data_IF_295757776025
#
_entry.id   IF_295757776025
#
_cell.length_a   1.000
_cell.length_b   1.000
_cell.length_c   1.000
_cell.angle_alpha   90.00
_cell.angle_beta   90.00
_cell.angle_gamma   90.00
#
_symmetry.space_group_name_H-M   'P 1'
#
loop_
_entity.id
_entity.type
_entity.pdbx_description
1 polymer ?
#
# COMPACT_ATOMS: atom_id res chain seq x y z
N UNK A 1 24.65 16.44 -2.19
CA UNK A 1 24.85 15.22 -1.16
C UNK A 1 23.13 14.56 -1.48
N UNK A 2 23.13 13.20 -1.60
CA UNK A 2 22.48 12.36 -2.58
C UNK A 2 21.03 12.81 -1.98
N UNK A 3 20.00 12.34 -3.11
CA UNK A 3 18.55 12.18 -2.69
C UNK A 3 18.72 10.76 -2.50
N UNK A 4 18.03 10.64 -0.92
CA UNK A 4 17.85 9.07 -0.29
C UNK A 4 16.83 8.77 -1.66
N UNK A 5 17.49 7.38 -2.07
CA UNK A 5 16.76 6.75 -3.02
C UNK A 5 15.60 5.74 -2.84
N UNK A 6 14.62 6.81 -2.08
CA UNK A 6 13.31 5.80 -1.90
C UNK A 6 13.44 5.73 0.40
N UNK A 7 11.90 5.62 0.71
CA UNK A 7 11.92 5.12 1.63
C UNK A 7 11.41 3.91 2.19
N UNK A 8 11.99 2.97 2.92
CA UNK A 8 11.75 1.43 2.39
C UNK A 8 11.37 1.38 4.41
N UNK A 9 10.97 -0.15 4.55
CA UNK A 9 10.74 -0.09 5.93
C UNK A 9 12.00 -1.14 6.26
N UNK A 10 12.24 -1.41 7.74
CA UNK A 10 12.89 -1.55 8.32
C UNK A 10 13.74 -3.32 8.09
N UNK A 11 14.21 -3.62 7.26
CA UNK A 11 14.39 -4.99 6.47
C UNK A 11 14.66 -6.24 7.90
N UNK A 12 15.04 -7.65 6.99
CA UNK A 12 15.14 -8.95 7.59
C UNK A 12 13.89 -9.12 8.37
N UNK A 13 13.99 -10.16 9.25
CA UNK A 13 13.31 -10.97 10.05
C UNK A 13 13.71 -10.70 11.82
N UNK A 14 14.23 -9.68 11.90
CA UNK A 14 14.66 -8.88 13.14
C UNK A 14 13.43 -8.80 14.04
N UNK A 15 13.73 -8.54 15.67
CA UNK A 15 12.61 -8.09 16.77
C UNK A 15 12.01 -6.93 15.90
N UNK A 16 12.61 -5.82 15.38
CA UNK A 16 12.87 -4.68 15.20
C UNK A 16 12.28 -4.67 13.57
N UNK A 17 12.16 -5.88 12.96
CA UNK A 17 12.01 -5.92 11.38
C UNK A 17 10.96 -5.38 10.71
N UNK A 18 10.32 -5.08 10.02
CA UNK A 18 8.60 -4.87 9.21
C UNK A 18 8.25 -6.38 9.33
N UNK A 19 8.76 -7.09 8.94
CA UNK A 19 8.16 -8.52 9.03
C UNK A 19 7.56 -9.39 10.17
N UNK A 20 8.01 -8.68 11.60
CA UNK A 20 7.41 -8.72 12.73
C UNK A 20 6.21 -8.40 13.15
N UNK A 21 6.40 -6.60 12.96
CA UNK A 21 5.62 -5.51 13.43
C UNK A 21 5.37 -4.48 12.61
N UNK A 22 4.24 -5.82 11.11
CA UNK A 22 2.85 -4.68 10.61
C UNK A 22 2.20 -5.77 10.47
N UNK A 23 1.87 -6.23 11.80
CA UNK A 23 -0.08 -6.57 11.97
C UNK A 23 -0.94 -5.90 12.15
N UNK A 24 -0.54 -4.59 11.64
CA UNK A 24 -1.51 -3.34 12.06
C UNK A 24 -2.05 -3.34 10.34
N UNK A 25 -1.17 -3.20 9.63
CA UNK A 25 -1.27 -3.82 7.76
C UNK A 25 -1.66 -4.92 7.67
N UNK A 26 -1.22 -6.10 8.41
CA UNK A 26 -1.74 -7.41 7.96
C UNK A 26 -3.83 -6.92 8.19
N UNK A 27 -4.03 -6.33 9.25
CA UNK A 27 -5.38 -6.35 9.63
C UNK A 27 -6.38 -5.77 8.45
N UNK A 28 -5.62 -4.68 7.49
CA UNK A 28 -6.41 -4.09 6.74
C UNK A 28 -6.63 -5.57 5.16
N UNK A 29 -5.13 -5.70 5.18
CA UNK A 29 -5.30 -6.86 4.10
C UNK A 29 -6.23 -7.75 4.37
N UNK A 30 -6.37 -8.48 5.48
CA UNK A 30 -7.66 -9.31 5.53
C UNK A 30 -8.91 -8.80 5.71
N UNK A 31 -8.83 -8.10 6.09
CA UNK A 31 -10.72 -7.39 6.01
C UNK A 31 -10.93 -6.57 4.59
N UNK A 32 -10.09 -6.45 3.57
CA UNK A 32 -10.12 -6.42 2.27
C UNK A 32 -10.74 -7.26 1.52
N UNK A 33 -10.21 -8.77 2.04
CA UNK A 33 -9.97 -10.30 0.88
C UNK A 33 -11.77 -10.09 0.82
N UNK A 34 -12.62 -10.16 1.37
CA UNK A 34 -13.58 -10.61 0.74
C UNK A 34 -14.35 -9.27 -0.57
N UNK A 35 -13.51 -8.18 -0.15
CA UNK A 35 -14.33 -7.06 -1.13
C UNK A 35 -12.85 -7.64 -2.41
N UNK A 36 -11.89 -7.56 -2.19
CA UNK A 36 -11.30 -8.06 -2.93
C UNK A 36 -11.79 -9.37 -4.49
N UNK A 37 -12.25 -9.93 -3.13
CA UNK A 37 -12.80 -11.26 -4.09
C UNK A 37 -13.97 -10.55 -4.55
N UNK A 38 -15.23 -9.72 -4.29
CA UNK A 38 -16.28 -9.31 -5.28
C UNK A 38 -16.35 -8.81 -6.35
N UNK A 39 -14.95 -7.69 -6.18
CA UNK A 39 -14.58 -7.10 -7.23
C UNK A 39 -13.94 -7.78 -8.35
N UNK A 40 -13.47 -8.25 -8.19
CA UNK A 40 -12.55 -9.35 -8.99
C UNK A 40 -13.86 -10.73 -10.24
N UNK A 41 -14.66 -11.18 -9.00
CA UNK A 41 -15.65 -11.71 -9.61
C UNK A 41 -16.38 -10.70 -10.34
N UNK A 42 -16.98 -9.68 -9.78
CA UNK A 42 -18.08 -8.77 -10.39
C UNK A 42 -16.50 -7.81 -12.12
N UNK A 43 -16.08 -7.11 -11.55
CA UNK A 43 -15.20 -6.38 -12.83
C UNK A 43 -14.19 -6.95 -13.59
N UNK A 44 -13.31 -7.81 -13.13
CA UNK A 44 -12.44 -8.51 -13.95
C UNK A 44 -12.49 -8.38 -15.35
N UNK A 45 -12.02 -8.38 -16.25
CA UNK A 45 -12.53 -9.13 -17.52
C UNK A 45 -11.61 -10.09 -17.85
N UNK A 46 -12.21 -11.42 -17.89
CA UNK A 46 -11.10 -12.43 -18.72
C UNK A 46 -10.61 -12.13 -20.12
N UNK A 47 -9.78 -11.95 -20.28
CA UNK A 47 -9.23 -11.53 -21.96
C UNK A 47 -9.23 -13.44 -22.22
N UNK A 48 -8.76 -13.81 -23.49
CA UNK A 48 -8.34 -14.65 -24.01
C UNK A 48 -6.91 -14.91 -24.10
N UNK A 49 -6.27 -14.11 -23.03
CA UNK A 49 -4.83 -14.36 -22.53
C UNK A 49 -4.53 -15.24 -21.57
N UNK A 50 -3.60 -16.69 -21.80
CA UNK A 50 -4.12 -17.32 -20.62
C UNK A 50 -3.13 -17.33 -19.69
N UNK A 51 -2.18 -16.02 -19.45
CA UNK A 51 -1.03 -15.49 -18.52
C UNK A 51 -1.86 -14.14 -17.57
N UNK A 52 -2.41 -14.22 -16.66
CA UNK A 52 -2.81 -12.91 -15.46
C UNK A 52 -1.20 -12.57 -14.51
N UNK A 53 -1.09 -11.41 -15.07
CA UNK A 53 0.09 -10.62 -14.64
C UNK A 53 -0.43 -9.95 -13.26
N UNK A 54 -0.02 -9.80 -11.89
CA UNK A 54 -0.23 -9.19 -10.86
C UNK A 54 0.72 -8.63 -10.18
N UNK A 55 0.47 -7.34 -9.68
CA UNK A 55 1.55 -6.63 -9.35
C UNK A 55 0.97 -5.73 -8.39
N UNK A 56 2.37 -6.14 -7.26
CA UNK A 56 1.66 -5.65 -5.72
C UNK A 56 3.35 -4.52 -5.34
N UNK A 57 2.13 -3.25 -5.14
CA UNK A 57 3.22 -1.77 -5.44
C UNK A 57 3.17 -1.59 -4.04
N UNK A 58 4.53 -1.34 -3.47
CA UNK A 58 4.97 -1.23 -2.32
C UNK A 58 4.77 -2.26 -1.04
N UNK A 59 5.50 -3.74 -1.60
CA UNK A 59 5.47 -5.01 -1.30
C UNK A 59 6.16 -5.11 0.25
N UNK A 60 7.37 -4.35 0.32
CA UNK A 60 7.89 -4.66 1.53
C UNK A 60 8.89 -5.79 1.40
N UNK A 61 9.41 -5.95 2.71
CA UNK A 61 9.70 -7.49 2.84
C UNK A 61 8.88 -8.59 2.59
N UNK A 62 7.61 -8.49 2.67
CA UNK A 62 6.77 -9.57 3.41
C UNK A 62 6.52 -9.90 4.82
N UNK A 63 5.42 -10.67 5.32
CA UNK A 63 4.78 -11.64 4.55
C UNK A 63 3.82 -11.10 3.84
N UNK A 64 3.21 -9.56 4.17
CA UNK A 64 1.93 -8.78 4.01
C UNK A 64 1.54 -9.19 2.73
N UNK A 65 2.42 -9.12 1.59
CA UNK A 65 2.53 -8.94 0.58
C UNK A 65 2.47 -10.70 0.21
N UNK A 66 2.46 -11.32 0.55
CA UNK A 66 2.19 -12.94 0.15
C UNK A 66 0.51 -12.77 0.94
N UNK A 67 -0.06 -12.83 1.66
CA UNK A 67 -1.37 -12.58 1.60
C UNK A 67 -1.87 -12.05 0.54
N UNK A 68 -1.62 -10.29 0.19
CA UNK A 68 -2.56 -9.71 -0.41
C UNK A 68 -3.09 -10.62 -1.93
N UNK A 69 -1.37 -10.87 -2.59
CA UNK A 69 -1.09 -11.42 -3.59
C UNK A 69 -2.43 -13.04 -3.69
N UNK A 70 -2.34 -14.12 -2.59
CA UNK A 70 -3.02 -15.32 -2.57
C UNK A 70 -4.42 -14.42 -2.50
N UNK A 71 -4.79 -13.62 -1.75
CA UNK A 71 -6.43 -13.12 -1.99
C UNK A 71 -6.54 -13.08 -3.13
N UNK A 72 -5.65 -12.15 -4.05
CA UNK A 72 -5.92 -11.86 -5.67
C UNK A 72 -5.84 -12.71 -6.54
N UNK A 73 -4.80 -14.04 -6.50
CA UNK A 73 -4.87 -14.93 -6.99
C UNK A 73 -6.04 -16.04 -6.75
N UNK A 74 -6.41 -16.38 -5.88
CA UNK A 74 -7.92 -16.94 -4.87
C UNK A 74 -9.08 -16.53 -5.86
N UNK A 75 -8.78 -15.36 -5.78
CA UNK A 75 -10.69 -14.49 -6.55
C UNK A 75 -10.25 -15.08 -8.03
N UNK A 76 -9.22 -14.72 -8.78
CA UNK A 76 -9.12 -15.07 -9.93
C UNK A 76 -9.23 -16.65 -9.89
N UNK A 77 -8.43 -17.34 -9.99
CA UNK A 77 -9.31 -19.03 -10.12
C UNK A 77 -10.63 -19.28 -9.84
N UNK A 78 -11.21 -18.78 -8.77
CA UNK A 78 -12.43 -18.92 -8.31
C UNK A 78 -13.37 -18.16 -9.49
N UNK A 79 -13.25 -17.18 -10.44
CA UNK A 79 -13.73 -16.62 -11.06
C UNK A 79 -13.45 -17.53 -12.67
N UNK A 80 -12.42 -17.98 -12.76
CA UNK A 80 -12.03 -19.31 -14.05
C UNK A 80 -12.79 -20.21 -13.72
N UNK A 81 -12.86 -20.85 -12.60
CA UNK A 81 -13.60 -22.17 -12.15
C UNK A 81 -15.26 -21.65 -12.23
N UNK A 82 -15.81 -21.04 -12.26
CA UNK A 82 -16.85 -20.47 -11.96
C UNK A 82 -17.48 -20.31 -13.85
N UNK A 83 -16.31 -19.58 -14.14
CA UNK A 83 -16.43 -19.59 -15.86
C UNK A 83 -17.02 -21.05 -17.04
N UNK A 84 -15.78 -21.55 -16.71
CA UNK A 84 -15.57 -22.48 -17.50
C UNK A 84 -16.96 -23.63 -17.21
N UNK A 85 -17.52 -23.41 -16.13
CA UNK A 85 -18.75 -24.71 -15.60
C UNK A 85 -19.70 -24.03 -16.45
N UNK A 86 -20.09 -23.14 -17.39
CA UNK A 86 -21.12 -22.24 -18.49
C UNK A 86 -21.36 -23.31 -19.24
N UNK A 87 -21.92 -24.27 -19.52
CA UNK A 87 -22.44 -24.97 -20.99
C UNK A 87 -22.23 -23.90 -21.89
N UNK A 88 -21.33 -24.37 -23.42
CA UNK A 88 -21.47 -24.00 -24.47
C UNK A 88 -23.20 -24.49 -24.91
N UNK A 89 -23.87 -24.23 -25.44
CA UNK A 89 -25.72 -24.02 -25.78
C UNK A 89 -25.43 -24.05 -27.27
N UNK A 90 -24.28 -24.00 -27.98
CA UNK A 90 -23.84 -24.17 -29.29
C UNK A 90 -23.58 -25.91 -29.30
N UNK A 91 -24.58 -26.39 -29.28
CA UNK A 91 -24.58 -27.80 -29.71
C UNK A 91 -25.56 -28.08 -31.03
N UNK A 92 -26.31 -27.60 -31.72
CA UNK A 92 -27.19 -28.19 -32.86
C UNK A 92 -26.59 -28.45 -33.47
N UNK A 93 -26.07 -30.08 -33.33
CA UNK A 93 -26.12 -30.75 -34.49
C UNK A 93 -26.65 -32.50 -33.82
N UNK A 94 -27.84 -32.85 -34.49
CA UNK A 94 -28.51 -33.80 -34.98
C UNK A 94 -27.17 -35.04 -35.57
N UNK A 95 -26.78 -35.83 -34.59
CA UNK A 95 -26.71 -37.06 -35.43
C UNK A 95 -26.47 -37.99 -34.31
N UNK A 96 -27.46 -38.71 -34.69
CA UNK A 96 -27.97 -40.28 -34.01
C UNK A 96 -26.68 -41.45 -34.50
N UNK A 97 -25.57 -41.56 -33.89
CA UNK A 97 -25.02 -43.02 -34.03
C UNK A 97 -24.08 -43.50 -33.23
N UNK A 98 -24.39 -44.62 -32.71
CA UNK A 98 -23.94 -45.34 -31.47
C UNK A 98 -22.33 -46.23 -32.08
N UNK A 99 -21.63 -45.98 -31.44
CA UNK A 99 -21.11 -47.02 -30.92
C UNK A 99 -19.44 -46.37 -29.93
N UNK A 100 -19.37 -47.57 -29.14
CA UNK A 100 -18.55 -47.57 -27.61
C UNK A 100 -17.61 -47.71 -28.37
N UNK A 101 -16.10 -46.99 -28.08
CA UNK A 101 -14.63 -47.66 -27.63
C UNK A 101 -13.96 -46.40 -27.02
N UNK A 102 -13.69 -46.61 -25.84
CA UNK A 102 -12.70 -46.15 -24.90
C UNK A 102 -11.78 -44.94 -25.26
N UNK A 103 -12.10 -43.54 -24.74
CA UNK A 103 -10.76 -42.79 -24.33
C UNK A 103 -11.14 -41.89 -23.56
N UNK A 104 -10.34 -41.86 -22.30
CA UNK A 104 -9.84 -41.04 -20.95
C UNK A 104 -9.88 -39.07 -21.56
N UNK A 105 -11.30 -38.93 -21.57
CA UNK A 105 -11.26 -37.04 -21.95
C UNK A 105 -11.63 -36.67 -20.55
N UNK A 106 -10.66 -36.87 -19.84
CA UNK A 106 -10.27 -36.38 -18.64
C UNK A 106 -8.71 -35.40 -19.29
N UNK A 107 -9.23 -33.70 -18.99
CA UNK A 107 -7.95 -33.26 -19.23
C UNK A 107 -7.68 -32.22 -20.71
N UNK A 108 -8.36 -31.44 -20.80
CA UNK A 108 -8.12 -30.78 -21.61
C UNK A 108 -8.58 -29.30 -20.70
N UNK A 109 -8.46 -29.13 -19.68
CA UNK A 109 -8.41 -27.84 -19.13
C UNK A 109 -7.27 -27.31 -18.72
N UNK A 110 -7.22 -26.03 -20.01
CA UNK A 110 -6.44 -25.05 -20.24
C UNK A 110 -5.80 -23.96 -19.14
N UNK A 111 -5.00 -24.94 -18.15
CA UNK A 111 -4.66 -24.21 -17.00
C UNK A 111 -4.20 -22.66 -17.35
N UNK A 112 -4.53 -21.64 -16.91
CA UNK A 112 -4.23 -20.26 -16.38
C UNK A 112 -2.75 -20.37 -15.65
N UNK A 113 -2.06 -19.44 -16.37
CA UNK A 113 -0.51 -18.95 -15.69
C UNK A 113 -0.38 -17.64 -15.18
N UNK A 114 0.26 -17.63 -13.88
CA UNK A 114 -0.16 -16.35 -13.19
C UNK A 114 1.26 -16.39 -12.88
N UNK A 115 1.65 -14.89 -13.50
CA UNK A 115 3.07 -14.18 -12.96
C UNK A 115 2.65 -12.68 -12.28
N UNK A 116 3.26 -13.32 -10.92
CA UNK A 116 3.55 -11.63 -10.02
C UNK A 116 4.81 -11.10 -9.90
N UNK A 117 4.71 -9.71 -9.99
CA UNK A 117 5.84 -8.79 -9.68
C UNK A 117 5.79 -8.09 -7.96
N UNK A 118 6.35 -8.07 -7.25
CA UNK A 118 6.38 -7.68 -6.43
C UNK A 118 7.57 -6.23 -6.18
N UNK A 119 6.98 -5.37 -6.68
CA UNK A 119 7.33 -3.87 -6.33
C UNK A 119 7.55 -3.26 -5.50
N UNK A 120 8.87 -2.39 -5.20
CA UNK A 120 9.26 -1.51 -3.97
C UNK A 120 10.46 -0.59 -4.21
N UNK A 121 10.73 0.04 -3.82
CA UNK A 121 12.15 0.57 -3.61
C UNK A 121 13.07 0.33 -4.02
N UNK A 122 14.34 0.51 -4.63
CA UNK A 122 15.80 -0.46 -4.89
C UNK A 122 16.21 -0.86 -3.28
N UNK A 123 16.25 -0.35 -2.82
CA UNK A 123 16.41 0.13 -1.18
C UNK A 123 16.33 -1.13 -0.56
N UNK A 124 14.92 -1.78 -0.89
CA UNK A 124 13.96 -2.58 -0.35
C UNK A 124 14.95 -4.01 -0.11
N UNK A 125 14.24 -4.91 0.95
CA UNK A 125 15.25 -6.18 1.14
C UNK A 125 14.25 -6.97 0.43
N UNK A 126 14.68 -7.23 -0.98
CA UNK A 126 13.83 -8.12 -1.52
C UNK A 126 14.66 -9.76 -0.83
N UNK A 127 15.77 -9.54 -0.53
CA UNK A 127 16.49 -11.19 -0.13
C UNK A 127 15.66 -11.73 0.54
N UNK A 128 15.03 -10.89 2.20
CA UNK A 128 13.92 -11.31 2.77
C UNK A 128 12.68 -11.83 2.24
N UNK A 129 12.57 -10.89 1.36
CA UNK A 129 11.03 -11.76 0.12
C UNK A 129 11.03 -12.73 -0.38
N UNK A 130 12.05 -12.82 -0.98
CA UNK A 130 12.58 -13.66 -1.91
C UNK A 130 12.45 -15.55 -1.39
N UNK A 131 13.11 -15.33 -0.03
CA UNK A 131 13.48 -16.07 1.02
C UNK A 131 12.34 -16.95 1.65
N UNK A 132 11.19 -15.65 1.98
CA UNK A 132 9.97 -16.07 2.14
C UNK A 132 8.71 -16.63 0.96
N UNK A 133 8.94 -16.37 -0.34
CA UNK A 133 8.22 -17.06 -1.18
C UNK A 133 7.95 -18.85 -1.08
N UNK A 134 6.68 -19.02 -0.77
CA UNK A 134 6.46 -20.47 -0.88
C UNK A 134 7.17 -21.12 -1.66
N UNK A 135 7.69 -22.42 -1.55
CA UNK A 135 8.18 -23.70 -2.51
C UNK A 135 6.96 -23.71 -3.60
N UNK A 136 5.99 -24.44 -3.29
CA UNK A 136 5.09 -25.10 -3.69
C UNK A 136 4.04 -24.01 -3.59
N UNK A 137 4.07 -22.83 -4.86
CA UNK A 137 3.62 -22.03 -5.69
C UNK A 137 2.97 -21.98 -6.74
N UNK A 138 1.61 -21.77 -7.43
CA UNK A 138 1.20 -21.91 -8.79
C UNK A 138 1.46 -20.44 -9.39
N UNK A 139 2.13 -19.60 -8.95
CA UNK A 139 2.51 -18.43 -9.97
C UNK A 139 4.44 -18.21 -9.95
N UNK A 140 4.74 -17.76 -11.09
CA UNK A 140 6.04 -17.50 -11.44
C UNK A 140 5.85 -15.73 -10.29
N UNK A 141 7.42 -15.59 -10.28
CA UNK A 141 7.56 -14.52 -9.40
C UNK A 141 8.61 -13.63 -9.55
N UNK A 142 8.60 -11.86 -9.58
CA UNK A 142 9.55 -11.08 -9.70
C UNK A 142 9.70 -10.27 -9.03
N UNK A 143 10.85 -10.01 -8.86
CA UNK A 143 11.35 -8.24 -8.10
C UNK A 143 11.42 -7.10 -8.91
N UNK A 144 10.55 -6.14 -8.58
CA UNK A 144 10.89 -4.90 -9.68
C UNK A 144 11.20 -3.28 -9.01
N UNK A 145 12.31 -3.51 -8.82
CA UNK A 145 13.16 -2.57 -8.14
C UNK A 145 12.58 -1.02 -8.60
N UNK A 146 11.80 0.12 -7.98
CA UNK A 146 11.78 1.47 -8.65
C UNK A 146 10.68 1.93 -7.95
N UNK A 147 10.82 3.13 -7.88
CA UNK A 147 9.49 4.25 -7.39
C UNK A 147 8.05 4.00 -8.09
N UNK A 148 6.85 3.16 -7.50
CA UNK A 148 5.59 3.06 -8.27
C UNK A 148 4.90 4.68 -8.62
N UNK A 149 5.57 5.82 -8.18
CA UNK A 149 4.87 6.94 -8.47
C UNK A 149 5.44 7.40 -9.65
N UNK A 150 6.52 7.02 -10.52
CA UNK A 150 6.85 6.50 -12.46
C UNK A 150 6.13 5.61 -12.82
N UNK A 151 6.31 5.42 -13.62
CA UNK A 151 6.85 4.04 -14.65
C UNK A 151 7.97 2.79 -14.28
N UNK A 152 6.85 1.67 -14.16
CA UNK A 152 8.04 0.84 -13.58
C UNK A 152 7.52 -0.57 -14.47
N UNK A 153 7.09 -0.38 -15.41
CA UNK A 153 6.09 -1.75 -16.46
C UNK A 153 6.38 -1.33 -17.70
N UNK A 154 6.52 -2.45 -18.76
CA UNK A 154 5.92 -1.77 -19.92
C UNK A 154 4.18 -1.64 -20.56
N UNK A 155 4.37 -0.96 -20.98
CA UNK A 155 2.84 -0.62 -21.51
C UNK A 155 1.60 -1.67 -22.05
N UNK A 156 0.54 -2.03 -21.25
CA UNK A 156 -1.06 -2.51 -21.56
C UNK A 156 -0.09 -4.05 -20.90
N UNK A 157 0.48 -4.53 -19.95
CA UNK A 157 1.13 -5.73 -18.97
C UNK A 157 0.78 -6.06 -17.78
N UNK A 158 -0.09 -5.41 -17.38
CA UNK A 158 -0.56 -5.87 -16.17
C UNK A 158 -2.40 -5.85 -16.01
N UNK A 159 -2.92 -7.48 -15.27
CA UNK A 159 -4.07 -6.98 -15.42
C UNK A 159 -4.83 -6.43 -14.22
N UNK A 160 -3.98 -7.00 -12.98
CA UNK A 160 -4.62 -6.65 -11.62
C UNK A 160 -2.91 -5.78 -11.05
N UNK A 161 -3.48 -4.43 -10.46
CA UNK A 161 -2.28 -3.83 -9.57
C UNK A 161 -3.00 -4.05 -8.23
N UNK A 162 -2.22 -3.94 -7.37
CA UNK A 162 -2.50 -3.93 -5.70
C UNK A 162 -1.48 -3.08 -5.31
N UNK A 163 -1.90 -2.21 -4.03
CA UNK A 163 -1.17 -0.81 -3.62
C UNK A 163 -1.86 -0.95 -2.49
N UNK A 164 -1.04 -0.98 -0.92
CA UNK A 164 -1.35 -1.95 0.25
C UNK A 164 -0.68 -0.66 1.33
N UNK A 165 -1.08 0.49 1.89
CA UNK A 165 -0.01 0.97 2.95
C UNK A 165 0.79 1.41 2.45
N UNK A 166 1.13 1.99 1.13
CA UNK A 166 2.24 2.29 0.33
C UNK A 166 1.68 3.65 -0.32
N UNK A 167 0.81 4.11 -0.79
CA UNK A 167 0.08 5.33 -1.11
C UNK A 167 0.02 6.43 -0.63
N UNK A 168 0.17 6.05 0.35
CA UNK A 168 0.26 7.41 1.65
C UNK A 168 1.54 8.13 1.53
N UNK A 169 2.67 7.50 1.42
CA UNK A 169 4.40 7.90 1.10
C UNK A 169 4.49 9.11 -0.10
N UNK A 170 4.72 10.07 0.28
CA UNK A 170 4.98 10.82 -0.85
C UNK A 170 6.15 10.31 -1.15
N UNK A 171 6.23 10.97 -2.55
CA UNK A 171 7.70 10.94 -3.43
C UNK A 171 8.76 11.68 -2.61
N UNK A 172 8.94 12.49 -2.13
CA UNK A 172 9.69 13.50 -1.39
C UNK A 172 8.77 13.96 -0.37
N UNK A 173 9.72 14.35 0.71
CA UNK A 173 9.06 15.34 1.95
C UNK A 173 9.41 16.40 1.36
N UNK A 174 8.21 17.56 2.31
CA UNK A 174 8.23 19.04 1.65
C UNK A 174 9.24 19.29 1.92
N UNK A 175 10.09 20.32 1.38
CA UNK A 175 11.69 20.78 1.50
C UNK A 175 11.16 22.35 2.16
N UNK A 176 10.59 22.36 2.98
CA UNK A 176 9.96 23.29 3.93
C UNK A 176 10.15 23.48 5.24
N UNK A 177 11.13 24.57 6.42
CA UNK A 177 11.19 24.87 7.35
C UNK A 177 10.36 24.81 8.27
N UNK A 178 9.57 23.70 9.23
CA UNK A 178 8.75 23.87 9.95
C UNK A 178 9.27 23.60 11.47
N UNK A 179 9.45 24.76 11.45
CA UNK A 179 10.15 25.22 12.88
C UNK A 179 8.99 24.10 14.37
N UNK A 180 10.24 23.37 15.26
CA UNK A 180 10.10 22.60 16.19
C UNK A 180 8.96 21.16 15.61
N UNK A 181 8.87 21.00 14.93
CA UNK A 181 8.01 20.11 14.05
C UNK A 181 8.63 19.41 13.25
N UNK A 182 7.89 17.96 13.10
CA UNK A 182 8.73 16.72 12.24
C UNK A 182 7.15 16.44 11.03
N UNK A 183 6.27 17.01 11.24
CA UNK A 183 4.63 16.80 10.20
C UNK A 183 3.95 17.61 10.39
N UNK A 184 2.60 17.59 9.21
CA UNK A 184 2.14 18.93 8.96
C UNK A 184 1.07 18.99 10.23
N UNK A 185 0.82 18.15 11.00
CA UNK A 185 0.11 18.76 12.22
C UNK A 185 0.22 19.73 13.01
N UNK A 186 -0.66 20.25 12.87
CA UNK A 186 -0.20 21.82 13.73
C UNK A 186 0.76 22.36 13.29
N UNK A 187 0.96 22.42 11.44
CA UNK A 187 2.04 23.61 11.28
C UNK A 187 1.57 24.50 9.97
N UNK A 188 2.59 25.72 9.89
CA UNK A 188 2.00 26.78 8.94
C UNK A 188 1.25 26.26 7.96
N UNK A 189 0.17 27.08 7.58
CA UNK A 189 -0.56 27.16 5.83
C UNK A 189 0.34 26.74 4.81
N UNK A 190 1.20 27.29 5.09
CA UNK A 190 2.72 27.32 3.50
C UNK A 190 2.79 25.34 4.07
N UNK A 191 3.29 25.41 5.23
CA UNK A 191 3.52 23.42 4.91
C UNK A 191 2.44 22.73 4.71
N UNK A 192 1.46 22.77 5.08
CA UNK A 192 0.37 22.03 5.15
C UNK A 192 -0.06 22.19 3.62
N UNK A 193 -0.39 23.27 2.93
CA UNK A 193 -0.20 23.37 1.12
C UNK A 193 0.98 22.21 0.98
N UNK A 194 2.07 22.74 1.26
CA UNK A 194 3.29 21.51 0.49
C UNK A 194 2.76 20.61 0.69
N UNK A 195 2.61 19.44 1.90
CA UNK A 195 1.86 18.76 1.34
C UNK A 195 0.88 17.95 0.75
N UNK A 196 -0.15 19.17 0.53
CA UNK A 196 -1.58 18.49 -0.26
C UNK A 196 -0.80 19.03 -1.26
N UNK A 197 -0.20 19.63 -2.03
CA UNK A 197 0.16 19.79 -3.00
C UNK A 197 1.20 18.78 -3.66
N UNK A 198 2.19 18.26 -2.55
CA UNK A 198 3.16 16.90 -3.02
C UNK A 198 2.10 15.38 -3.75
N UNK A 199 1.38 15.06 -2.18
CA UNK A 199 -0.03 14.47 -2.00
C UNK A 199 -0.37 14.32 -3.51
N UNK A 200 -1.13 15.43 -3.97
CA UNK A 200 -1.90 15.30 -5.17
C UNK A 200 -1.07 14.83 -6.96
N UNK A 201 0.29 15.49 -6.86
CA UNK A 201 1.09 15.43 -8.02
C UNK A 201 1.52 14.02 -7.79
N UNK A 202 1.51 13.23 -6.65
CA UNK A 202 2.30 12.13 -6.64
C UNK A 202 0.92 10.87 -7.01
N UNK A 203 -0.10 11.11 -6.30
CA UNK A 203 -1.09 10.38 -6.87
C UNK A 203 -1.05 10.48 -8.57
N UNK A 204 -1.91 11.77 -8.64
CA UNK A 204 -1.92 12.37 -10.38
C UNK A 204 -0.71 11.08 -10.80
N UNK A 205 0.45 11.37 -10.60
CA UNK A 205 1.56 10.77 -11.84
C UNK A 205 1.94 8.94 -11.31
N UNK A 206 1.04 9.15 -10.15
CA UNK A 206 0.95 7.16 -10.00
C UNK A 206 -0.34 7.09 -11.02
N UNK A 207 -1.49 7.56 -10.85
CA UNK A 207 -2.24 6.86 -12.03
C UNK A 207 -2.10 7.29 -13.75
N UNK A 208 -1.59 7.94 -13.51
CA UNK A 208 -0.66 8.19 -14.95
C UNK A 208 0.14 7.28 -15.55
N UNK A 209 0.93 6.76 -13.99
CA UNK A 209 1.92 5.68 -15.08
C UNK A 209 0.98 4.26 -14.40
N UNK A 210 -0.13 4.15 -13.94
CA UNK A 210 -0.61 3.08 -14.06
C UNK A 210 -2.02 3.20 -15.10
N UNK A 211 -1.89 3.89 -15.54
CA UNK A 211 -3.07 4.03 -16.92
C UNK A 211 -2.50 3.43 -18.10
N UNK A 212 -0.90 3.53 -17.80
CA UNK A 212 0.18 3.12 -18.93
C UNK A 212 0.11 1.93 -19.41
N UNK A 213 0.39 1.09 -18.02
CA UNK A 213 0.63 -0.21 -17.65
C UNK A 213 -0.03 -1.21 -17.53
N UNK A 214 -0.98 -0.80 -17.32
CA UNK A 214 -2.86 -1.38 -16.93
C UNK A 214 -3.34 -1.51 -18.32
N UNK A 215 -3.78 -2.85 -18.46
CA UNK A 215 -4.62 -3.39 -19.86
C UNK A 215 -6.11 -2.62 -20.00
N UNK A 216 -6.71 -2.30 -20.86
CA UNK A 216 -7.73 -1.59 -20.85
C UNK A 216 -8.77 -2.81 -19.98
N UNK A 217 -9.65 -2.29 -19.02
CA UNK A 217 -10.19 -3.04 -18.14
C UNK A 217 -9.58 -3.59 -17.01
N UNK A 218 -8.60 -3.32 -17.14
CA UNK A 218 -7.47 -4.02 -15.77
C UNK A 218 -7.61 -3.12 -14.69
N UNK A 219 -7.54 -3.74 -13.44
CA UNK A 219 -7.88 -3.44 -11.96
C UNK A 219 -6.58 -2.78 -11.37
N UNK A 220 -6.85 -1.71 -10.66
CA UNK A 220 -5.52 -1.01 -9.59
C UNK A 220 -7.05 -1.31 -8.22
N UNK A 221 -6.31 -1.80 -7.27
CA UNK A 221 -6.98 -2.05 -6.05
C UNK A 221 -6.04 -1.57 -4.94
N UNK A 222 -6.69 -0.24 -4.31
CA UNK A 222 -5.83 0.51 -3.11
C UNK A 222 -6.43 -0.01 -1.88
N UNK A 223 -5.46 0.24 -0.88
CA UNK A 223 -5.83 -0.29 0.62
C UNK A 223 -5.25 0.40 1.13
N UNK A 224 -5.59 1.68 1.46
CA UNK A 224 -5.13 3.14 1.85
C UNK A 224 -4.83 3.34 3.62
N UNK A 225 -4.32 3.88 3.97
CA UNK A 225 -4.34 4.78 5.34
C UNK A 225 -5.18 6.16 4.87
N UNK A 226 -5.90 6.54 5.91
CA UNK A 226 -7.15 7.89 5.08
C UNK A 226 -7.76 8.67 6.35
N UNK A 227 -7.75 9.67 6.01
CA UNK A 227 -9.12 10.35 7.30
C UNK A 227 -9.88 10.46 6.64
N UNK A 228 -10.75 10.71 7.52
CA UNK A 228 -12.29 11.11 7.27
C UNK A 228 -12.60 12.45 6.76
N UNK A 229 -13.62 12.74 6.16
CA UNK A 229 -14.05 13.35 5.28
C UNK A 229 -14.36 15.29 6.26
N UNK A 230 -13.20 15.77 6.58
CA UNK A 230 -13.70 16.83 7.34
C UNK A 230 -12.57 16.91 8.75
N UNK A 231 -12.36 15.81 8.64
CA UNK A 231 -11.84 15.66 10.04
C UNK A 231 -9.67 16.31 9.81
N UNK A 232 -9.58 17.77 10.72
CA UNK A 232 -8.68 18.26 10.49
C UNK A 232 -7.29 16.90 10.88
N UNK A 233 -6.04 17.40 10.40
CA UNK A 233 -5.06 16.61 10.81
C UNK A 233 -4.42 16.96 12.34
N UNK A 234 -4.97 17.96 12.89
CA UNK A 234 -4.94 18.04 14.42
C UNK A 234 -5.61 17.18 15.21
N UNK A 235 -6.67 16.35 13.98
CA UNK A 235 -7.88 16.08 15.36
C UNK A 235 -7.22 14.10 14.87
N UNK A 236 -6.14 13.87 13.90
CA UNK A 236 -6.26 12.77 13.39
C UNK A 236 -5.28 11.69 13.77
N UNK A 237 -5.75 10.72 14.83
CA UNK A 237 -4.58 9.59 15.45
C UNK A 237 -3.63 9.57 14.95
N UNK A 238 -3.25 9.24 13.43
CA UNK A 238 -1.96 9.29 13.10
C UNK A 238 -0.79 10.02 13.36
N UNK A 239 -1.74 11.75 12.68
CA UNK A 239 -0.97 13.23 12.73
C UNK A 239 -0.62 13.41 14.22
N UNK A 240 -1.78 12.52 15.35
CA UNK A 240 -1.20 13.03 16.83
C UNK A 240 0.15 12.06 16.91
N UNK A 241 0.15 10.80 16.44
CA UNK A 241 1.16 9.77 16.99
C UNK A 241 2.26 9.87 16.94
N UNK A 242 2.48 10.46 15.04
CA UNK A 242 3.42 11.75 13.90
C UNK A 242 4.28 12.68 15.09
N UNK A 243 3.31 13.31 15.31
CA UNK A 243 3.45 14.81 16.29
C UNK A 243 4.58 14.20 17.61
N UNK A 244 3.96 13.21 18.16
CA UNK A 244 4.47 12.74 19.36
C UNK A 244 5.80 12.40 19.28
N UNK A 245 6.66 11.71 18.16
CA UNK A 245 7.60 11.09 17.35
C UNK A 245 8.63 12.13 17.33
N UNK A 246 7.86 13.40 16.42
CA UNK A 246 8.63 14.67 16.40
C UNK A 246 8.82 15.09 17.54
N UNK A 247 8.07 15.54 19.05
CA UNK A 247 8.43 15.82 19.72
C UNK A 247 9.47 15.23 20.60
N UNK A 248 9.92 13.45 20.15
CA UNK A 248 11.20 13.47 20.76
C UNK A 248 12.36 13.50 19.90
N UNK A 249 11.70 13.88 18.83
CA UNK A 249 13.42 14.79 18.08
C UNK A 249 13.65 15.70 18.41
N UNK A 250 12.92 17.09 18.60
CA UNK A 250 12.75 18.07 19.44
C UNK A 250 13.66 18.21 20.91
N UNK A 251 12.84 16.65 21.57
CA UNK A 251 13.76 16.83 22.90
C UNK A 251 14.93 16.43 23.37
N UNK A 252 15.55 15.77 21.93
CA UNK A 252 16.78 15.63 21.82
C UNK A 252 17.89 16.67 21.41
N UNK A 253 17.20 17.14 20.20
CA UNK A 253 17.50 18.87 20.03
C UNK A 253 18.11 19.96 20.94
N UNK A 254 17.09 19.61 22.28
CA UNK A 254 17.10 20.82 23.12
C UNK A 254 17.66 20.63 24.13
N UNK A 255 18.71 18.72 24.05
CA UNK A 255 19.30 18.18 25.03
C UNK A 255 21.14 18.35 24.56
N UNK A 256 20.79 19.08 23.25
CA UNK A 256 22.30 19.42 22.50
C UNK A 256 22.86 18.21 22.06
N UNK A 257 22.22 17.11 21.71
CA UNK A 257 22.22 15.87 20.67
C UNK A 257 22.63 16.21 19.14
N UNK A 258 21.86 17.37 18.85
CA UNK A 258 22.36 17.73 17.45
C UNK A 258 21.49 19.35 17.49
N UNK A 259 21.36 20.27 16.65
CA UNK A 259 20.98 21.74 16.44
C UNK A 259 19.60 21.57 15.79
N UNK A 260 18.20 22.30 16.75
CA UNK A 260 17.45 22.48 16.55
C UNK A 260 16.45 22.66 14.93
N UNK A 261 17.32 23.59 14.20
CA UNK A 261 17.35 23.30 12.96
C UNK A 261 17.23 22.41 11.94
N UNK A 262 18.09 20.92 12.38
CA UNK A 262 17.80 19.79 12.01
C UNK A 262 16.89 19.47 12.06
N UNK A 263 15.79 19.66 13.17
CA UNK A 263 14.49 18.67 13.37
C UNK A 263 13.87 20.04 12.73
N UNK A 264 14.08 21.26 12.53
CA UNK A 264 13.05 22.28 11.56
C UNK A 264 12.99 21.65 10.01
N UNK A 265 14.58 21.26 9.44
CA UNK A 265 14.43 21.05 7.86
C UNK A 265 13.58 19.70 7.77
N UNK A 266 13.58 18.98 8.97
CA UNK A 266 12.90 17.09 8.72
C UNK A 266 11.42 17.29 9.00
N UNK A 267 11.02 16.23 7.68
CA UNK A 267 9.56 16.48 8.00
C UNK A 267 9.47 14.70 7.27
N UNK A 268 8.45 14.27 8.33
CA UNK A 268 7.92 13.01 7.80
C UNK A 268 7.10 13.02 6.52
N UNK A 269 7.73 12.23 5.73
CA UNK A 269 7.13 11.91 4.20
C UNK A 269 5.32 11.38 3.94
N UNK A 270 4.13 11.75 4.84
CA UNK A 270 3.06 10.52 4.73
C UNK A 270 2.12 11.93 4.19
N UNK A 271 1.41 11.62 4.01
CA UNK A 271 0.04 11.95 3.74
C UNK A 271 -1.41 11.30 3.73
N UNK A 272 -2.33 11.68 4.54
CA UNK A 272 -2.88 10.74 5.07
C UNK A 272 -4.38 11.48 4.23
N UNK A 273 -4.57 11.12 2.75
CA UNK A 273 -5.89 11.54 1.98
C UNK A 273 -7.26 11.52 2.45
N UNK A 274 -8.40 12.22 2.42
CA UNK A 274 -9.73 11.71 3.15
C UNK A 274 -10.38 11.49 1.36
N UNK A 275 -11.57 10.51 1.61
CA UNK A 275 -12.01 10.17 0.58
C UNK A 275 -12.39 11.12 -0.78
N UNK A 276 -13.16 12.27 -0.46
CA UNK A 276 -13.38 13.23 -1.01
C UNK A 276 -12.14 14.26 -2.34
N UNK A 277 -11.03 14.05 -1.47
CA UNK A 277 -9.38 14.40 -2.08
C UNK A 277 -9.13 13.33 -2.90
N UNK A 278 -9.88 12.35 -2.59
CA UNK A 278 -8.83 11.11 -3.39
C UNK A 278 -9.94 11.03 -4.38
N UNK A 279 -11.25 10.65 -4.47
CA UNK A 279 -12.13 10.73 -5.61
C UNK A 279 -11.58 12.40 -6.76
N UNK A 280 -11.97 13.33 -6.27
CA UNK A 280 -11.90 14.69 -6.84
C UNK A 280 -10.35 14.56 -7.79
N UNK A 281 -8.97 13.59 -6.93
CA UNK A 281 -7.93 13.61 -7.99
C UNK A 281 -7.75 12.52 -8.96
N UNK A 282 -8.87 11.64 -8.57
CA UNK A 282 -9.09 10.64 -10.05
C UNK A 282 -10.02 10.85 -10.44
N UNK A 283 -11.12 11.47 -10.70
CA UNK A 283 -11.80 11.78 -11.50
C UNK A 283 -11.11 13.07 -12.40
N UNK A 284 -10.39 13.94 -11.96
CA UNK A 284 -9.34 15.07 -12.62
C UNK A 284 -8.70 14.08 -13.70
N UNK A 285 -7.92 13.27 -13.39
CA UNK A 285 -6.87 12.41 -13.89
C UNK A 285 -7.55 11.68 -15.12
N UNK A 286 -9.13 11.21 -14.70
CA UNK A 286 -9.88 10.07 -15.75
C UNK A 286 -9.18 9.64 -16.41
N UNK A 287 -8.25 8.87 -15.99
CA UNK A 287 -7.84 7.88 -16.61
C UNK A 287 -8.49 6.39 -15.97
N UNK A 288 -8.96 6.14 -14.94
CA UNK A 288 -9.84 5.10 -14.26
C UNK A 288 -11.46 5.06 -13.80
N UNK A 289 -12.15 4.34 -13.76
CA UNK A 289 -13.55 4.52 -13.58
C UNK A 289 -13.45 4.03 -11.78
N UNK A 290 -14.15 4.77 -10.60
CA UNK A 290 -14.33 4.11 -9.33
C UNK A 290 -15.58 3.47 -9.44
N UNK A 291 -15.24 2.13 -9.27
CA UNK A 291 -15.84 1.02 -9.12
C UNK A 291 -16.56 0.92 -7.70
N UNK A 292 -15.57 1.14 -7.05
CA UNK A 292 -15.92 1.26 -5.52
C UNK A 292 -14.90 1.76 -4.56
N UNK A 293 -15.55 2.56 -3.85
CA UNK A 293 -14.77 3.85 -3.21
C UNK A 293 -15.75 3.30 -1.45
N UNK A 294 -15.23 2.54 -0.39
CA UNK A 294 -15.53 2.64 0.96
C UNK A 294 -14.72 2.63 1.52
N UNK A 295 -14.77 2.81 3.64
CA UNK A 295 -14.11 2.96 4.34
C UNK A 295 -13.77 1.55 5.03
N UNK A 296 -13.23 0.78 5.38
CA UNK A 296 -12.66 -0.34 5.93
C UNK A 296 -13.18 -0.61 7.30
N UNK A 297 -14.43 -1.20 7.47
CA UNK A 297 -14.47 -1.18 9.21
C UNK A 297 -13.38 -2.41 9.80
N UNK A 298 -13.50 -2.44 11.14
CA UNK A 298 -12.64 -4.31 11.76
C UNK A 298 -11.52 -3.39 11.58
N UNK A 299 -10.72 -2.73 11.18
CA UNK A 299 -9.02 -2.57 10.87
C UNK A 299 -8.56 -2.12 12.50
N UNK A 300 -7.51 -2.96 12.44
CA UNK A 300 -6.73 -1.61 14.07
C UNK A 300 -6.66 -0.38 13.58
N UNK A 301 -6.72 -0.18 15.25
CA UNK A 301 -7.25 1.19 14.92
C UNK A 301 -5.71 2.00 16.15
N UNK A 302 -5.32 2.92 15.79
CA UNK A 302 -4.35 3.77 16.89
C UNK A 302 -4.79 3.93 18.46
N UNK A 303 -5.79 3.57 18.51
CA UNK A 303 -6.42 3.18 20.14
C UNK A 303 -5.72 1.57 20.87
N UNK A 304 -5.19 0.62 19.48
CA UNK A 304 -4.51 -0.52 20.19
C UNK A 304 -3.11 -0.35 20.31
N UNK A 305 -2.33 0.53 19.13
CA UNK A 305 -1.49 1.20 20.10
C UNK A 305 -1.33 1.33 21.85
N UNK A 306 -1.90 1.87 22.09
CA UNK A 306 -2.14 2.69 23.15
C UNK A 306 -2.30 1.60 24.45
N UNK A 307 -3.00 0.45 23.63
CA UNK A 307 -3.01 -1.05 24.57
C UNK A 307 -1.81 -1.38 24.63
N UNK A 308 -0.66 -1.67 23.74
CA UNK A 308 0.68 -2.53 23.37
C UNK A 308 1.49 -1.18 23.25
N UNK A 309 2.25 -0.39 24.08
CA UNK A 309 2.97 0.24 23.69
C UNK A 309 4.31 0.26 23.18
N UNK A 310 4.38 -1.52 23.41
CA UNK A 310 5.64 -1.64 22.74
C UNK A 310 5.14 -2.16 21.82
N UNK A 311 4.48 -2.55 21.44
CA UNK A 311 3.82 -3.53 20.18
C UNK A 311 3.65 -1.68 19.25
N UNK A 312 3.80 -0.67 19.67
CA UNK A 312 3.50 0.64 19.53
C UNK A 312 5.10 1.24 18.97
N UNK A 313 5.65 1.30 19.74
CA UNK A 313 7.37 1.37 19.66
C UNK A 313 8.08 0.89 18.58
N UNK A 314 8.08 -0.72 18.60
CA UNK A 314 7.95 -1.35 17.09
C UNK A 314 7.60 -1.06 16.55
N UNK A 315 6.33 -0.76 16.07
CA UNK A 315 5.72 -0.62 14.63
C UNK A 315 6.28 0.73 14.27
N UNK A 316 6.37 2.06 14.68
CA UNK A 316 6.98 3.21 14.22
C UNK A 316 8.78 3.15 14.16
N UNK A 317 9.29 2.07 14.83
CA UNK A 317 10.99 1.62 14.70
C UNK A 317 10.84 1.41 13.32
N UNK A 318 10.04 0.24 12.97
CA UNK A 318 10.22 -0.65 11.74
C UNK A 318 9.64 -0.20 10.52
N UNK A 319 8.84 1.14 10.74
CA UNK A 319 8.06 1.86 9.64
C UNK A 319 9.20 3.42 9.49
N UNK A 320 9.98 3.79 10.26
CA UNK A 320 10.63 5.00 10.51
C UNK A 320 11.67 4.83 10.80
N UNK A 321 12.36 3.87 11.42
CA UNK A 321 14.19 3.80 11.44
C UNK A 321 15.17 5.11 10.77
N UNK A 322 14.71 4.15 8.85
CA UNK A 322 15.95 3.92 8.04
C UNK A 322 15.57 5.42 7.81
N UNK A 323 14.64 6.58 8.26
CA UNK A 323 14.26 8.02 7.38
C UNK A 323 14.89 8.58 8.51
N UNK A 324 14.84 8.25 9.86
CA UNK A 324 15.25 9.15 11.14
C UNK A 324 16.77 8.53 11.34
N UNK A 325 17.53 7.51 10.86
CA UNK A 325 18.24 7.47 11.18
C UNK A 325 19.63 8.00 9.92
N UNK A 326 18.76 8.26 8.52
CA UNK A 326 19.92 8.68 8.29
C UNK A 326 19.73 10.48 7.68
N UNK A 327 18.73 10.78 8.63
CA UNK A 327 18.87 12.37 8.62
C UNK A 327 19.67 12.80 9.73
N UNK A 328 19.49 11.98 11.40
CA UNK A 328 19.81 12.20 12.41
C UNK A 328 21.13 11.70 12.62
N UNK A 329 21.24 10.47 12.32
CA UNK A 329 22.15 9.35 12.55
C UNK A 329 21.40 8.12 13.47
N UNK A 330 22.25 7.01 13.02
CA UNK A 330 21.56 5.89 13.75
C UNK A 330 21.63 5.64 14.74
N UNK A 331 22.40 6.29 15.73
CA UNK A 331 22.98 6.00 16.69
C UNK A 331 21.90 6.92 17.89
N UNK A 332 20.87 7.55 17.35
CA UNK A 332 19.61 8.28 18.52
C UNK A 332 18.39 7.27 18.36
N UNK A 333 18.83 6.07 17.58
CA UNK A 333 17.62 5.27 17.33
C UNK A 333 16.88 4.52 18.59
N UNK A 334 17.51 4.01 19.45
CA UNK A 334 17.49 3.12 20.23
C UNK A 334 16.75 3.83 21.54
N UNK A 335 17.52 5.04 21.85
CA UNK A 335 16.83 6.23 22.79
C UNK A 335 15.76 7.12 21.79
N UNK A 336 15.21 7.00 21.14
CA UNK A 336 14.07 7.28 20.23
C UNK A 336 12.82 6.37 20.70
N UNK A 337 13.60 5.28 20.11
CA UNK A 337 12.05 3.94 20.62
C UNK A 337 12.10 2.94 21.48
N UNK A 338 13.06 2.93 22.62
CA UNK A 338 12.84 2.02 23.26
C UNK A 338 12.57 3.17 24.68
N UNK A 339 13.06 4.87 24.72
CA UNK A 339 13.31 5.71 25.92
C UNK A 339 11.89 6.43 25.55
N UNK A 340 12.07 7.79 24.51
CA UNK A 340 11.43 8.80 24.73
C UNK A 340 10.23 8.64 24.56
N UNK A 341 9.97 7.60 22.77
CA UNK A 341 8.99 7.89 22.39
C UNK A 341 7.83 6.60 23.11
N UNK A 342 8.16 5.74 23.81
CA UNK A 342 7.28 5.21 24.85
C UNK A 342 6.70 6.19 25.95
N UNK A 343 7.79 6.83 26.65
CA UNK A 343 7.44 7.58 27.58
C UNK A 343 6.47 8.73 27.52
N UNK A 344 6.47 9.51 25.89
CA UNK A 344 5.32 10.24 25.63
C UNK A 344 4.06 9.59 25.22
N UNK A 345 4.33 8.10 24.71
CA UNK A 345 3.03 7.67 24.32
C UNK A 345 2.32 7.31 26.17
N UNK A 346 2.80 7.06 26.82
CA UNK A 346 2.32 6.86 28.28
C UNK A 346 1.63 8.42 28.81
N UNK A 347 2.54 9.60 28.86
CA UNK A 347 2.15 10.41 29.17
C UNK A 347 0.96 11.27 28.11
N UNK A 348 0.71 11.32 27.52
CA UNK A 348 0.03 11.83 26.09
C UNK A 348 -1.03 10.49 25.66
N UNK A 349 -1.30 9.90 26.13
CA UNK A 349 -2.59 8.87 26.11
C UNK A 349 -3.88 9.20 25.65
N UNK A 350 -4.10 10.36 26.85
CA UNK A 350 -5.47 10.93 26.23
C UNK A 350 -5.22 11.58 25.02
N UNK A 351 -4.50 11.77 24.71
CA UNK A 351 -4.33 13.18 23.29
C UNK A 351 -4.82 12.05 22.15
N UNK A 352 -4.22 10.46 22.65
CA UNK A 352 -4.28 9.84 21.15
C UNK A 352 -5.76 9.02 21.51
N UNK A 353 -6.46 8.99 22.48
CA UNK A 353 -7.50 8.02 22.54
C UNK A 353 -8.78 9.39 22.74
N UNK A 354 -8.38 10.50 22.65
CA UNK A 354 -9.35 12.13 22.43
C UNK A 354 -9.09 12.15 20.73
N UNK A 355 -7.99 11.66 19.54
CA UNK A 355 -8.36 11.81 18.95
C UNK A 355 -9.62 11.35 17.77
N UNK A 356 -9.84 11.46 16.55
CA UNK A 356 -10.63 11.23 15.65
C UNK A 356 -9.61 9.60 15.04
N UNK A 357 -10.40 8.69 15.22
CA UNK A 357 -9.40 7.25 14.25
C UNK A 357 -9.46 7.43 12.81
N UNK A 358 -7.98 6.99 12.29
CA UNK A 358 -7.85 7.18 10.98
C UNK A 358 -9.40 6.14 10.52
N UNK A 359 -9.35 6.02 9.14
CA UNK A 359 -10.07 5.21 8.46
C UNK A 359 -8.83 4.35 7.28
N UNK A 360 -9.21 2.92 7.00
CA UNK A 360 -8.59 2.35 5.68
C UNK A 360 -9.54 2.76 4.62
N UNK A 361 -9.04 3.40 3.60
CA UNK A 361 -10.16 3.26 2.43
C UNK A 361 -9.69 2.18 1.73
N UNK A 362 -10.48 0.98 1.04
CA UNK A 362 -10.82 0.46 -0.03
C UNK A 362 -11.32 0.86 -1.37
N UNK A 363 -10.40 1.11 -2.38
CA UNK A 363 -10.95 1.79 -3.37
C UNK A 363 -10.66 0.60 -4.97
N UNK A 364 -11.76 0.46 -5.78
CA UNK A 364 -11.59 -0.36 -7.13
C UNK A 364 -11.66 0.74 -8.23
N UNK A 365 -10.53 0.64 -8.31
CA UNK A 365 -10.33 1.27 -10.14
C UNK A 365 -10.28 0.25 -11.37
N UNK A 366 -11.34 0.65 -12.08
CA UNK A 366 -10.99 0.23 -13.36
C UNK A 366 -10.23 0.93 -14.38
N UNK A 367 -9.34 0.36 -15.07
CA UNK A 367 -8.93 1.58 -16.51
C UNK A 367 -9.80 1.57 -17.53
N UNK A 368 -10.41 2.62 -17.74
CA UNK A 368 -11.33 3.20 -18.83
C UNK A 368 -11.14 2.34 -20.19
N UNK A 369 -11.91 1.93 -21.15
CA UNK A 369 -11.31 1.68 -22.14
C UNK A 369 -11.51 2.47 -23.72
N UNK A 370 -10.48 3.37 -24.08
CA UNK A 370 -9.66 4.05 -24.60
C UNK A 370 -10.83 5.79 -24.37
N UNK A 371 -9.90 6.41 -23.82
CA UNK A 371 -9.73 7.87 -24.12
C UNK A 371 -8.81 7.45 -24.98
N UNK A 372 -9.14 8.25 -26.36
CA UNK A 372 -7.50 8.13 -27.51
C UNK A 372 -7.00 9.15 -26.92
N UNK A 373 -5.47 8.46 -26.41
CA UNK A 373 -4.04 9.27 -26.20
C UNK A 373 -4.08 9.81 -27.45
N UNK A 374 -4.13 11.11 -28.04
CA UNK A 374 -3.10 11.60 -28.90
C UNK A 374 -1.98 11.96 -28.78
#
# INVERSE_FOLDING_TARGET
>A
MGSIDGFVMNGGDGDESYTRNSSFQKSAIDTSKSLIRKSIAEHLTLTSSRTFRIADLGCSAGPNTLFAVENILDAIKLKLSTHSNIPDNNNNSNNKNSNSQNSNNKNSKTSAEFHVYFNDHALNDFNTLFKSLPTERDYYASGVPGSFHGRIFPSGSLDVVHCSSALHWLSEAPRMANPGRAYCCGARDEVAKAYTWRHADDVSRFLEARAREVVQGGLVVLVIPARGNGVPYTRLGWSVLLDLLGECLVDLAREGIFDEEKVDEFNFPFYFTSPRELEQIIEQNGFFIIEKMEGLTEVKSEVDFIHDLQYAAKFFRATTSELIGNHFGHEILDRVFHTLFPQKLVREKNRVISSSPSIFLFVLLKRRPDILQN
#
